data_IF_200202639737
#
_entry.id   IF_200202639737
#
_cell.length_a   1.000
_cell.length_b   1.000
_cell.length_c   1.000
_cell.angle_alpha   90.00
_cell.angle_beta   90.00
_cell.angle_gamma   90.00
#
_symmetry.space_group_name_H-M   'P 1'
#
loop_
_entity.id
_entity.type
_entity.pdbx_description
1 polymer ?
#
# COMPACT_ATOMS: atom_id res chain seq x y z
N UNK A 1 -6.45 -4.20 21.01
CA UNK A 1 -5.96 -3.92 20.09
C UNK A 1 -6.06 -3.97 18.81
N UNK A 2 -7.52 -3.19 18.07
CA UNK A 2 -8.03 -2.97 16.63
C UNK A 2 -6.86 -3.38 15.54
N UNK A 3 -6.69 -3.77 14.87
CA UNK A 3 -5.51 -3.91 14.10
C UNK A 3 -6.16 -3.74 12.61
N UNK A 4 -6.60 -2.39 11.73
CA UNK A 4 -7.42 -1.75 10.96
C UNK A 4 -5.74 -2.60 9.90
N UNK A 5 -6.63 -3.81 9.31
CA UNK A 5 -5.81 -4.25 8.34
C UNK A 5 -6.64 -4.55 7.28
N UNK A 6 -7.15 -4.47 6.01
CA UNK A 6 -6.87 -5.16 4.70
C UNK A 6 -6.32 -5.99 3.77
N UNK A 7 -6.10 -7.38 3.68
CA UNK A 7 -5.64 -8.47 3.11
C UNK A 7 -6.51 -8.73 2.41
N UNK A 8 -6.37 -9.32 1.22
CA UNK A 8 -7.16 -9.69 0.08
C UNK A 8 -7.10 -11.25 0.59
N UNK A 9 -6.58 -11.68 1.52
CA UNK A 9 -7.26 -13.01 2.53
C UNK A 9 -8.92 -12.76 2.90
N UNK A 10 -8.49 -11.56 3.48
CA UNK A 10 -10.08 -11.78 3.95
C UNK A 10 -10.94 -11.97 3.30
N UNK A 11 -10.74 -11.42 1.95
CA UNK A 11 -12.03 -11.62 0.94
C UNK A 11 -12.47 -13.32 0.65
N UNK A 12 -11.63 -14.13 0.34
CA UNK A 12 -11.93 -15.53 0.37
C UNK A 12 -12.12 -16.00 1.58
N UNK A 13 -12.23 -15.37 2.62
CA UNK A 13 -12.71 -16.06 4.04
C UNK A 13 -13.56 -16.97 4.19
N UNK A 14 -14.42 -17.68 3.16
CA UNK A 14 -15.27 -18.71 3.30
C UNK A 14 -15.07 -19.81 2.70
N UNK A 15 -14.33 -19.86 1.84
CA UNK A 15 -13.88 -21.53 1.42
C UNK A 15 -12.56 -22.18 1.61
N UNK A 16 -12.34 -22.86 2.92
CA UNK A 16 -11.14 -23.16 3.58
C UNK A 16 -10.22 -23.98 2.38
N UNK A 17 -11.03 -24.50 1.45
CA UNK A 17 -9.96 -25.20 0.32
C UNK A 17 -9.11 -24.36 -0.56
N UNK A 18 -9.68 -23.40 -1.13
CA UNK A 18 -9.28 -22.43 -1.58
C UNK A 18 -8.23 -20.96 -1.29
N UNK A 19 -8.47 -21.16 0.53
CA UNK A 19 -7.73 -20.15 1.15
C UNK A 19 -5.88 -21.14 1.23
N UNK A 20 -6.15 -22.41 1.56
CA UNK A 20 -5.43 -23.57 1.71
C UNK A 20 -4.45 -23.42 0.26
N UNK A 21 -4.87 -24.04 -0.74
CA UNK A 21 -4.44 -24.00 -2.06
C UNK A 21 -3.49 -22.17 -2.28
N UNK A 22 -4.21 -21.57 -2.11
CA UNK A 22 -3.59 -20.00 -1.86
C UNK A 22 -2.37 -19.72 -1.07
N UNK A 23 -2.46 -20.15 0.12
CA UNK A 23 -1.39 -20.35 0.99
C UNK A 23 -0.21 -21.41 0.73
N UNK A 24 -0.72 -22.33 0.45
CA UNK A 24 0.27 -23.29 -0.72
C UNK A 24 1.18 -22.80 -1.91
N UNK A 25 0.68 -22.11 -2.73
CA UNK A 25 1.12 -21.32 -4.01
C UNK A 25 1.86 -20.15 -3.45
N UNK A 26 1.58 -19.37 -2.13
CA UNK A 26 2.42 -18.42 -1.52
C UNK A 26 3.56 -18.60 -0.93
N UNK A 27 3.18 -20.28 -0.83
CA UNK A 27 4.63 -20.97 -0.19
C UNK A 27 5.96 -21.44 -1.65
N UNK A 28 5.36 -21.37 -2.45
CA UNK A 28 5.93 -21.91 -3.88
C UNK A 28 6.32 -20.55 -4.63
N UNK A 29 5.56 -20.09 -4.83
CA UNK A 29 5.84 -19.01 -5.88
C UNK A 29 6.15 -17.79 -4.96
N UNK A 30 6.50 -17.34 -3.93
CA UNK A 30 6.71 -15.93 -2.95
C UNK A 30 6.07 -15.35 -3.57
N UNK A 31 5.13 -14.73 -2.19
CA UNK A 31 4.64 -13.41 -2.20
C UNK A 31 4.61 -12.17 -3.05
N UNK A 32 4.02 -11.86 -3.94
CA UNK A 32 3.89 -10.65 -5.02
C UNK A 32 3.35 -9.29 -4.71
N UNK A 33 2.17 -9.35 -3.90
CA UNK A 33 1.71 -8.74 -2.92
C UNK A 33 2.37 -7.60 -2.00
N UNK A 34 4.02 -8.42 -2.21
CA UNK A 34 4.72 -7.24 -1.45
C UNK A 34 5.65 -6.70 -2.44
N UNK A 35 5.24 -6.08 -3.28
CA UNK A 35 5.99 -6.02 -4.50
C UNK A 35 5.52 -4.53 -4.42
N UNK A 36 6.32 -3.38 -4.25
CA UNK A 36 6.19 -1.68 -4.27
C UNK A 36 6.51 -1.42 -5.82
N UNK A 37 6.18 -0.64 -6.66
CA UNK A 37 6.78 0.34 -7.55
C UNK A 37 6.99 1.57 -7.32
N UNK A 38 8.28 2.19 -7.24
CA UNK A 38 8.68 3.49 -7.53
C UNK A 38 8.99 4.10 -9.16
N UNK A 39 8.25 4.79 -9.73
CA UNK A 39 8.14 5.04 -10.65
C UNK A 39 8.28 6.51 -10.96
N UNK A 40 9.01 6.86 -11.97
CA UNK A 40 10.17 7.82 -12.54
C UNK A 40 10.15 8.72 -13.68
N UNK A 41 10.73 9.18 -14.20
CA UNK A 41 10.13 9.62 -15.75
C UNK A 41 11.96 9.21 -16.12
N UNK A 42 12.26 8.61 -17.38
CA UNK A 42 13.08 8.53 -18.05
C UNK A 42 13.97 9.39 -18.96
N UNK A 43 14.57 9.92 -19.09
CA UNK A 43 15.04 10.84 -20.35
C UNK A 43 15.22 10.23 -21.67
N UNK A 44 15.07 11.39 -23.05
CA UNK A 44 14.81 10.21 -23.98
C UNK A 44 16.44 9.49 -23.99
N UNK A 45 17.55 10.28 -23.92
CA UNK A 45 19.01 9.50 -23.66
C UNK A 45 19.13 9.22 -22.24
N UNK A 46 19.90 8.08 -22.38
CA UNK A 46 20.36 7.07 -20.76
C UNK A 46 21.55 7.69 -20.62
N UNK A 47 21.92 9.07 -20.21
CA UNK A 47 23.02 9.43 -19.71
C UNK A 47 23.79 8.64 -18.83
N UNK A 48 25.44 8.70 -18.46
CA UNK A 48 25.66 8.06 -17.20
C UNK A 48 25.55 8.78 -16.00
N UNK A 49 25.19 9.57 -15.69
CA UNK A 49 24.93 10.89 -14.81
C UNK A 49 23.06 10.16 -14.36
N UNK A 50 22.27 9.94 -15.44
CA UNK A 50 21.18 9.45 -14.91
C UNK A 50 21.12 8.27 -14.44
N UNK A 51 22.26 7.07 -14.86
CA UNK A 51 22.15 6.12 -14.62
C UNK A 51 22.87 5.91 -13.06
N UNK A 52 24.05 6.56 -12.77
CA UNK A 52 24.23 6.56 -11.17
C UNK A 52 23.41 7.16 -10.63
N UNK A 53 22.96 8.17 -10.84
CA UNK A 53 21.81 8.82 -9.94
C UNK A 53 20.90 7.81 -9.45
N UNK A 54 20.47 7.17 -10.43
CA UNK A 54 19.26 6.06 -10.14
C UNK A 54 20.33 4.76 -9.58
N UNK A 55 21.35 4.65 -9.72
CA UNK A 55 22.12 3.67 -9.05
C UNK A 55 22.09 3.80 -7.21
N UNK A 56 22.74 5.43 -7.24
CA UNK A 56 22.58 5.98 -5.90
C UNK A 56 21.16 5.64 -4.77
N UNK A 57 20.12 5.92 -5.46
CA UNK A 57 18.68 5.76 -4.86
C UNK A 57 18.17 3.81 -5.00
N UNK A 58 18.65 3.41 -5.93
CA UNK A 58 18.77 2.23 -5.78
C UNK A 58 19.30 1.21 -4.38
N UNK A 59 20.69 1.94 -4.19
CA UNK A 59 21.69 1.70 -3.29
C UNK A 59 21.62 1.54 -1.90
N UNK A 60 20.79 3.14 -1.76
CA UNK A 60 20.07 3.90 -0.77
C UNK A 60 19.06 3.24 0.05
N UNK A 61 18.21 2.64 -1.18
CA UNK A 61 16.75 2.33 -0.54
C UNK A 61 17.37 -0.08 -0.58
N UNK A 62 18.02 -0.49 -0.83
CA UNK A 62 18.47 -1.55 -0.58
C UNK A 62 19.50 -1.61 1.06
N UNK A 63 20.29 -0.64 1.01
CA UNK A 63 20.51 -0.47 2.34
C UNK A 63 19.46 -0.37 3.49
N UNK A 64 18.20 0.05 3.39
CA UNK A 64 16.75 0.06 4.43
C UNK A 64 16.69 -1.13 4.90
N UNK A 65 16.06 -0.84 5.98
CA UNK A 65 15.50 -2.28 7.00
C UNK A 65 14.53 -2.57 6.54
N UNK A 66 13.79 -2.26 5.29
CA UNK A 66 12.28 -2.15 5.02
C UNK A 66 11.85 -3.33 3.92
N UNK A 67 13.17 -3.17 2.87
CA UNK A 67 13.04 -4.14 1.67
C UNK A 67 13.88 -5.43 1.89
N UNK A 68 13.15 -6.39 0.84
CA UNK A 68 13.95 -7.68 1.10
C UNK A 68 15.05 -7.44 -0.27
N UNK A 69 14.54 -6.98 -1.33
CA UNK A 69 15.29 -7.17 -2.67
C UNK A 69 14.50 -5.63 -3.42
N UNK A 70 15.76 -4.92 -4.05
CA UNK A 70 15.58 -3.81 -4.81
C UNK A 70 16.22 -4.10 -6.30
N UNK A 71 15.60 -3.85 -7.54
CA UNK A 71 15.49 -3.80 -8.81
C UNK A 71 15.50 -2.99 -9.59
N UNK A 72 16.41 -1.83 -10.06
CA UNK A 72 16.48 -1.17 -10.74
C UNK A 72 16.63 -1.12 -12.11
N UNK A 73 16.13 -0.08 -12.82
CA UNK A 73 16.81 -0.15 -14.59
C UNK A 73 18.10 0.26 -14.44
N UNK A 74 19.29 1.08 -13.47
CA UNK A 74 20.27 1.01 -13.80
C UNK A 74 21.07 -0.36 -13.43
N UNK A 75 20.61 -1.58 -12.25
CA UNK A 75 20.95 -2.90 -12.35
C UNK A 75 21.12 -3.57 -13.32
N UNK A 76 20.62 -3.35 -14.07
CA UNK A 76 20.01 -4.39 -15.64
C UNK A 76 20.76 -3.60 -16.63
N UNK A 77 20.93 -2.26 -16.32
CA UNK A 77 21.92 -1.44 -17.83
C UNK A 77 23.15 -2.20 -17.74
N UNK A 78 24.03 -1.92 -15.77
CA UNK A 78 25.23 -2.23 -15.79
C UNK A 78 25.30 -3.57 -16.53
N UNK A 79 24.64 -4.81 -16.06
CA UNK A 79 24.91 -5.90 -16.12
C UNK A 79 25.09 -6.21 -17.84
N UNK A 80 23.90 -5.12 -18.51
CA UNK A 80 23.81 -5.78 -19.83
C UNK A 80 25.20 -4.94 -20.61
N UNK A 81 25.70 -4.05 -20.35
CA UNK A 81 27.14 -3.41 -20.53
C UNK A 81 28.16 -4.51 -20.65
N UNK A 82 27.97 -5.68 -19.99
CA UNK A 82 29.34 -6.59 -20.27
C UNK A 82 28.70 -7.77 -21.34
N UNK A 83 27.15 -7.21 -22.03
CA UNK A 83 27.08 -8.14 -23.36
C UNK A 83 26.40 -7.27 -24.12
N UNK A 84 26.31 -7.36 -25.74
CA UNK A 84 26.11 -6.43 -26.51
C UNK A 84 24.71 -6.55 -26.33
N UNK A 85 24.14 -5.21 -26.01
CA UNK A 85 22.89 -5.50 -25.76
C UNK A 85 21.37 -5.08 -26.71
N UNK A 86 21.01 -6.46 -26.24
CA UNK A 86 19.50 -6.93 -26.81
C UNK A 86 18.27 -6.16 -25.61
N UNK A 87 17.97 -5.02 -26.15
CA UNK A 87 16.76 -4.42 -26.03
C UNK A 87 15.69 -4.74 -25.66
N UNK A 88 15.46 -6.24 -26.15
CA UNK A 88 14.33 -7.19 -25.95
C UNK A 88 14.33 -8.07 -24.78
N UNK A 89 15.53 -7.91 -24.22
CA UNK A 89 15.07 -8.87 -23.12
C UNK A 89 14.08 -8.48 -21.88
N UNK A 90 13.15 -9.22 -22.20
CA UNK A 90 12.03 -9.19 -20.83
C UNK A 90 11.97 -8.83 -19.83
N UNK A 91 12.86 -8.74 -19.15
CA UNK A 91 12.92 -7.74 -17.81
C UNK A 91 13.35 -6.52 -18.10
N UNK A 92 13.77 -5.80 -18.66
CA UNK A 92 13.95 -4.14 -19.49
C UNK A 92 12.40 -4.17 -20.05
N UNK A 93 11.74 -4.64 -20.92
CA UNK A 93 10.30 -4.41 -20.95
C UNK A 93 9.20 -4.20 -20.18
N UNK A 94 10.09 -4.85 -19.14
CA UNK A 94 8.58 -5.04 -17.67
C UNK A 94 8.84 -3.68 -16.81
N UNK A 95 10.00 -2.87 -16.97
CA UNK A 95 10.48 -1.48 -15.98
C UNK A 95 10.63 -0.69 -16.73
N UNK A 96 10.55 -0.87 -18.06
CA UNK A 96 10.29 0.79 -18.76
C UNK A 96 8.82 0.64 -19.36
N UNK A 97 7.77 1.71 -19.77
CA UNK A 97 6.98 2.24 -20.09
C UNK A 97 7.01 1.64 -21.68
N UNK A 98 5.80 1.64 -22.26
CA UNK A 98 5.51 1.27 -24.23
C UNK A 98 6.61 2.38 -24.91
N UNK A 99 6.10 3.29 -24.27
CA UNK A 99 6.65 4.68 -24.68
C UNK A 99 7.91 5.27 -24.54
N UNK A 100 8.51 4.88 -23.46
CA UNK A 100 9.78 4.96 -22.78
C UNK A 100 10.36 5.57 -21.95
N UNK A 101 9.06 6.52 -22.08
CA UNK A 101 8.97 7.85 -20.81
C UNK A 101 8.87 7.75 -19.60
N UNK A 102 8.55 6.67 -18.92
CA UNK A 102 8.77 6.17 -17.75
C UNK A 102 9.48 4.51 -17.36
N UNK A 103 10.12 5.08 -16.20
CA UNK A 103 10.64 3.44 -15.47
C UNK A 103 10.44 3.32 -14.36
N UNK A 104 10.59 2.29 -14.11
CA UNK A 104 10.31 1.76 -12.50
C UNK A 104 11.34 1.19 -11.46
N UNK A 105 11.36 1.51 -10.21
CA UNK A 105 12.04 0.62 -9.34
C UNK A 105 11.36 -0.21 -8.75
N UNK A 106 11.61 -1.84 -8.55
CA UNK A 106 10.81 -2.74 -7.97
C UNK A 106 10.83 -2.74 -6.53
N UNK A 107 10.62 -2.92 -5.61
CA UNK A 107 11.00 -2.86 -4.03
C UNK A 107 10.68 -3.80 -3.61
N UNK A 108 10.93 -5.07 -3.27
CA UNK A 108 10.34 -5.66 -2.64
C UNK A 108 10.41 -5.80 -1.35
N UNK A 109 8.95 -5.44 -0.59
CA UNK A 109 9.00 -5.67 1.25
C UNK A 109 9.41 -6.27 1.87
N UNK A 110 9.59 -6.50 2.95
CA UNK A 110 9.73 -7.54 3.85
C UNK A 110 8.25 -7.93 4.76
N UNK A 111 7.80 -8.70 4.87
CA UNK A 111 6.92 -9.16 4.97
C UNK A 111 6.39 -8.43 6.53
N UNK A 112 7.29 -8.52 7.55
CA UNK A 112 7.16 -7.93 9.00
C UNK A 112 6.59 -6.25 8.19
N UNK A 113 7.19 -5.27 7.70
CA UNK A 113 6.47 -4.62 7.19
C UNK A 113 5.30 -4.05 6.34
N UNK A 114 4.58 -5.41 5.83
CA UNK A 114 3.40 -5.26 5.29
C UNK A 114 2.18 -5.13 5.87
N UNK A 115 2.13 -4.59 7.06
CA UNK A 115 1.16 -3.86 7.88
C UNK A 115 0.67 -2.45 7.78
N UNK A 116 -0.43 -2.13 8.20
CA UNK A 116 -0.99 -0.78 7.22
C UNK A 116 0.27 0.36 7.82
N UNK A 117 0.07 0.35 9.50
CA UNK A 117 0.98 0.91 10.01
C UNK A 117 2.60 0.96 9.54
N UNK A 118 2.95 0.12 9.42
CA UNK A 118 4.50 -0.11 8.91
C UNK A 118 3.94 0.27 7.22
N UNK A 119 3.22 0.26 6.59
CA UNK A 119 3.62 0.16 5.03
C UNK A 119 3.40 2.15 4.87
N UNK A 120 2.28 2.66 5.49
CA UNK A 120 2.91 4.37 5.62
C UNK A 120 3.68 4.89 6.31
N UNK A 121 4.77 3.96 6.85
CA UNK A 121 6.00 4.40 7.47
C UNK A 121 6.95 4.25 5.99
N UNK A 122 6.94 3.11 5.12
CA UNK A 122 7.71 2.95 3.97
C UNK A 122 7.06 3.72 3.40
N UNK A 123 5.97 4.18 2.76
CA UNK A 123 5.83 5.19 2.06
C UNK A 123 6.14 6.85 2.21
N UNK A 124 6.07 6.80 3.42
CA UNK A 124 6.93 8.48 3.94
C UNK A 124 8.09 8.29 3.94
N UNK A 125 8.75 7.20 4.26
CA UNK A 125 10.36 7.21 4.27
C UNK A 125 10.48 7.13 2.43
N UNK A 126 10.17 6.52 1.52
CA UNK A 126 10.01 6.56 0.09
C UNK A 126 10.17 8.15 -0.52
N UNK A 127 8.83 8.84 0.23
CA UNK A 127 8.70 10.30 -0.21
C UNK A 127 9.64 11.20 0.24
N UNK A 128 9.91 10.84 1.52
CA UNK A 128 11.78 11.54 2.00
C UNK A 128 12.70 11.27 1.23
N UNK A 129 13.49 10.28 0.33
CA UNK A 129 14.47 10.42 -0.36
C UNK A 129 13.92 10.90 -1.65
N UNK A 130 12.96 10.36 -2.20
CA UNK A 130 12.76 11.51 -3.61
C UNK A 130 12.09 12.56 -3.44
N UNK A 131 11.98 13.32 -2.75
CA UNK A 131 11.40 14.39 -2.79
C UNK A 131 13.00 16.04 -2.69
N UNK A 132 14.39 15.02 -2.38
CA UNK A 132 15.61 15.81 -2.59
C UNK A 132 15.34 15.72 -4.44
N UNK A 133 14.83 15.10 -5.09
CA UNK A 133 15.47 14.97 -6.54
C UNK A 133 14.22 15.34 -7.35
N UNK A 134 14.69 16.20 -8.36
CA UNK A 134 13.98 16.76 -9.45
C UNK A 134 13.55 16.13 -10.12
N UNK A 135 12.72 14.90 -9.88
CA UNK A 135 12.05 14.15 -11.07
C UNK A 135 10.96 14.27 -10.37
N UNK A 136 9.55 13.63 -11.44
CA UNK A 136 8.38 13.44 -11.45
C UNK A 136 8.26 11.74 -10.95
N UNK A 137 7.87 11.64 -9.15
CA UNK A 137 7.55 9.99 -8.81
C UNK A 137 6.23 10.01 -8.41
N UNK A 138 6.47 8.37 -8.88
CA UNK A 138 4.67 8.07 -8.68
C UNK A 138 4.84 6.84 -7.78
N UNK A 139 4.33 6.36 -7.22
CA UNK A 139 3.96 5.14 -6.05
C UNK A 139 2.84 4.62 -6.29
N UNK A 140 3.50 2.98 -6.53
CA UNK A 140 2.23 2.09 -7.07
C UNK A 140 2.55 1.09 -6.79
N UNK A 141 1.80 -0.48 -6.92
CA UNK A 141 1.86 -2.00 -6.15
C UNK A 141 0.96 -2.03 -5.54
N UNK A 142 0.87 -2.99 -4.76
CA UNK A 142 -0.59 -3.46 -3.95
C UNK A 142 -0.40 -3.14 -2.66
N UNK A 143 0.76 -2.76 -1.84
CA UNK A 143 1.32 -2.03 -0.61
C UNK A 143 0.29 -0.91 -0.92
N UNK A 144 1.27 0.11 -1.46
CA UNK A 144 0.22 1.49 -2.26
C UNK A 144 -1.42 1.56 -1.82
N UNK A 145 -2.10 0.81 -2.89
CA UNK A 145 -3.26 0.53 -3.46
C UNK A 145 -3.80 -0.06 -1.30
N UNK A 146 -3.78 -1.02 -1.32
CA UNK A 146 -4.00 -1.32 0.59
C UNK A 146 -4.45 -0.07 1.93
N UNK A 147 -2.24 0.75 1.15
CA UNK A 147 -2.44 1.86 2.49
C UNK A 147 -3.79 3.01 2.19
N UNK A 148 -3.48 3.36 0.52
CA UNK A 148 -4.35 3.64 0.48
C UNK A 148 -6.17 3.64 0.77
N UNK A 149 -6.16 2.72 0.67
CA UNK A 149 -7.80 2.13 0.78
C UNK A 149 -7.64 2.44 2.28
N UNK A 150 -7.46 1.64 3.03
CA UNK A 150 -7.37 1.91 4.63
C UNK A 150 -7.71 3.28 4.80
N UNK A 151 -6.43 4.39 4.47
CA UNK A 151 -6.52 5.64 4.89
C UNK A 151 -7.99 6.57 4.49
N UNK A 152 -8.08 6.15 2.75
CA UNK A 152 -9.49 6.36 2.22
C UNK A 152 -11.13 6.25 3.40
N UNK A 153 -10.76 4.98 3.92
CA UNK A 153 -12.05 4.01 4.47
C UNK A 153 -11.89 5.01 6.39
N UNK A 154 -10.56 5.17 6.86
CA UNK A 154 -10.76 5.72 7.69
C UNK A 154 -11.31 7.15 7.69
N UNK A 155 -10.87 7.75 6.79
CA UNK A 155 -11.50 9.26 6.51
C UNK A 155 -12.62 9.75 6.65
N UNK A 156 -12.76 8.48 5.62
CA UNK A 156 -14.62 8.95 5.48
C UNK A 156 -15.46 8.34 6.18
N UNK A 157 -14.83 7.41 7.25
CA UNK A 157 -15.58 6.91 8.60
C UNK A 157 -15.53 8.12 9.27
N UNK A 158 -14.34 8.72 9.65
CA UNK A 158 -14.66 10.08 10.31
C UNK A 158 -15.59 11.32 9.84
N UNK A 159 -15.49 11.32 8.53
CA UNK A 159 -16.30 12.32 7.93
C UNK A 159 -17.80 12.11 7.58
N UNK A 160 -18.14 11.09 7.60
CA UNK A 160 -19.53 10.52 7.87
C UNK A 160 -20.42 9.86 8.71
N UNK A 161 -19.31 9.38 9.57
CA UNK A 161 -20.44 9.06 11.18
C UNK A 161 -21.04 10.07 12.19
N UNK A 162 -20.31 12.06 12.25
CA UNK A 162 -21.06 12.41 12.65
C UNK A 162 -21.92 12.73 12.26
N UNK A 163 -22.32 13.78 11.20
CA UNK A 163 -23.57 13.26 10.36
C UNK A 163 -24.55 12.90 10.46
N UNK A 164 -24.42 11.57 9.96
CA UNK A 164 -25.31 10.36 10.19
C UNK A 164 -25.73 10.10 11.65
N UNK A 165 -24.92 10.38 12.85
CA UNK A 165 -25.26 10.43 14.03
C UNK A 165 -26.33 11.59 14.75
N UNK A 166 -25.80 12.81 13.91
CA UNK A 166 -26.76 13.96 14.19
C UNK A 166 -28.05 14.22 13.79
N UNK A 167 -28.40 13.16 12.25
CA UNK A 167 -29.63 13.03 11.65
C UNK A 167 -30.35 12.15 12.79
N UNK A 168 -29.72 11.08 13.00
CA UNK A 168 -30.24 10.16 13.89
C UNK A 168 -30.83 10.75 15.42
N UNK A 169 -30.12 11.41 15.89
CA UNK A 169 -30.28 12.13 17.31
C UNK A 169 -31.48 13.46 17.12
N UNK A 170 -31.67 14.04 15.82
CA UNK A 170 -32.65 15.25 15.82
C UNK A 170 -33.96 14.22 15.25
N UNK A 171 -33.60 12.76 14.75
CA UNK A 171 -35.04 11.93 13.90
C UNK A 171 -35.48 11.94 15.25
N UNK A 172 -35.18 11.44 16.45
CA UNK A 172 -35.36 10.55 17.64
C UNK A 172 -36.07 11.67 18.29
N UNK A 173 -35.28 13.21 18.62
CA UNK A 173 -35.47 13.91 19.22
C UNK A 173 -36.97 14.50 18.49
N UNK A 174 -37.24 14.27 17.52
CA UNK A 174 -38.54 14.97 16.40
C UNK A 174 -39.56 14.00 17.25
N UNK A 175 -39.52 12.58 16.49
CA UNK A 175 -40.11 11.60 17.46
C UNK A 175 -41.25 11.65 18.63
N UNK A 176 -39.99 11.37 19.53
CA UNK A 176 -40.27 11.18 20.79
C UNK A 176 -40.63 12.23 21.41
N UNK A 177 -40.35 13.48 21.43
CA UNK A 177 -40.13 14.63 22.22
C UNK A 177 -40.08 15.36 23.38
N UNK A 178 -39.58 13.89 24.20
CA UNK A 178 -39.13 13.56 25.64
C UNK A 178 -37.61 13.26 25.46
N UNK A 179 -36.67 13.70 26.31
CA UNK A 179 -35.02 13.84 26.05
C UNK A 179 -34.66 12.07 26.55
N UNK A 180 -35.52 11.60 27.30
CA UNK A 180 -34.90 10.53 27.91
C UNK A 180 -35.54 8.89 26.68
N UNK A 181 -36.37 9.34 25.91
CA UNK A 181 -36.84 8.43 24.85
C UNK A 181 -35.63 8.42 23.88
N UNK A 182 -34.73 9.58 23.61
CA UNK A 182 -33.89 9.86 22.88
C UNK A 182 -32.37 9.43 23.61
N UNK A 183 -31.99 9.69 24.86
CA UNK A 183 -30.92 9.00 25.00
C UNK A 183 -31.07 7.19 25.27
N UNK A 184 -31.90 6.97 25.77
CA UNK A 184 -31.93 5.56 26.13
C UNK A 184 -31.55 4.56 24.69
N UNK A 185 -32.30 4.53 23.55
CA UNK A 185 -31.88 3.88 22.40
C UNK A 185 -30.11 4.68 22.09
N UNK A 186 -29.90 5.60 22.13
CA UNK A 186 -28.53 5.66 21.89
C UNK A 186 -27.21 5.14 22.94
N UNK A 187 -27.54 5.35 23.97
CA UNK A 187 -26.94 4.31 25.23
C UNK A 187 -26.55 3.18 24.87
N UNK A 188 -27.85 2.49 24.18
CA UNK A 188 -28.30 1.24 23.99
C UNK A 188 -27.14 0.96 23.09
N UNK A 189 -27.05 1.77 21.79
CA UNK A 189 -26.01 1.42 20.61
C UNK A 189 -24.58 1.67 20.79
N UNK A 190 -24.35 2.58 21.89
CA UNK A 190 -23.05 2.43 22.08
C UNK A 190 -22.67 1.59 22.93
N UNK A 191 -23.73 0.71 24.25
CA UNK A 191 -22.62 -0.68 24.59
C UNK A 191 -22.70 -1.43 24.09
N UNK A 192 -23.67 -1.57 22.73
CA UNK A 192 -24.05 -2.67 22.32
C UNK A 192 -22.43 -2.47 21.00
N UNK A 193 -22.00 -1.36 20.87
CA UNK A 193 -21.11 -1.14 19.70
C UNK A 193 -19.85 -1.61 20.81
N UNK A 194 -19.58 -0.86 21.98
CA UNK A 194 -18.52 -1.14 22.72
C UNK A 194 -18.28 -2.84 22.93
N UNK A 195 -19.61 -3.39 23.23
CA UNK A 195 -19.97 -5.29 23.30
C UNK A 195 -18.69 -5.82 22.15
N UNK A 196 -18.94 -5.19 20.45
CA UNK A 196 -18.66 -6.09 19.42
C UNK A 196 -17.37 -5.84 19.26
N UNK A 197 -16.60 -4.59 19.31
CA UNK A 197 -15.14 -4.05 19.58
C UNK A 197 -14.77 -4.58 21.06
N UNK A 198 -15.27 -5.11 21.84
CA UNK A 198 -14.73 -6.10 22.72
C UNK A 198 -14.19 -6.71 22.71
N UNK A 199 -15.38 -7.76 21.84
CA UNK A 199 -15.13 -9.37 21.66
C UNK A 199 -14.22 -8.90 20.32
N UNK A 200 -14.53 -8.49 19.14
CA UNK A 200 -13.26 -8.78 17.88
C UNK A 200 -11.50 -7.95 18.86
N UNK A 201 -11.57 -7.85 20.12
CA UNK A 201 -10.14 -7.48 20.12
C UNK A 201 -9.26 -8.61 21.12
N UNK A 202 -10.55 -9.47 21.32
CA UNK A 202 -10.03 -10.98 21.72
C UNK A 202 -9.16 -11.93 20.72
#
# INVERSE_FOLDING_TARGET
NLKYDFTIEQLFAKNKEETEIYFEFQKEFSREDNVLLLVHQVPETFSDSFIDSLSQIANTLNKSPYFKEVISLADIYRDSNKKEYDYTSSRLLNMVSKDSTHGSIWLKLKDDYNTFKKRSEVIEYLKSITSGIDWEWTYSGIPVVRNTYVEYMIKDNIKFIPPVAMILVITLAFLFRNWIYVILPLFTVLITACWILGIMSI
#
